data_IF_946427108254
#
_entry.id   IF_946427108254
#
_cell.length_a   1.000
_cell.length_b   1.000
_cell.length_c   1.000
_cell.angle_alpha   90.00
_cell.angle_beta   90.00
_cell.angle_gamma   90.00
#
_symmetry.space_group_name_H-M   'P 1'
#
loop_
_entity.id
_entity.type
_entity.pdbx_description
1 polymer ?
#
# COMPACT_ATOMS: atom_id res chain seq x y z
N UNK A 1 -8.91 -14.13 25.23
CA UNK A 1 -8.97 -13.47 23.37
C UNK A 1 -7.55 -13.02 23.26
N UNK A 2 -7.05 -13.45 22.07
CA UNK A 2 -5.57 -12.93 21.33
C UNK A 2 -5.32 -11.33 21.08
N UNK A 3 -4.68 -11.21 21.15
CA UNK A 3 -4.31 -9.16 21.16
C UNK A 3 -4.60 -9.44 19.72
N UNK A 4 -5.29 -8.53 18.82
CA UNK A 4 -5.19 -8.05 17.73
C UNK A 4 -3.57 -7.36 17.40
N UNK A 5 -3.19 -7.60 16.48
CA UNK A 5 -2.27 -7.05 15.68
C UNK A 5 -2.44 -5.36 15.33
N UNK A 6 -1.69 -4.87 15.60
CA UNK A 6 -1.12 -3.11 15.08
C UNK A 6 -0.84 -3.74 13.83
N UNK A 7 -1.80 -2.75 13.25
CA UNK A 7 -1.99 -2.21 11.80
C UNK A 7 -1.09 -0.96 11.23
N UNK A 8 -0.47 -0.57 10.36
CA UNK A 8 0.13 0.58 10.04
C UNK A 8 -0.94 0.78 8.79
N UNK A 9 -1.45 1.60 8.44
CA UNK A 9 -2.06 2.23 7.26
C UNK A 9 -0.99 3.08 6.54
N UNK A 10 -1.00 2.78 5.17
CA UNK A 10 -0.21 3.81 4.42
C UNK A 10 -0.83 3.57 3.00
N UNK A 11 -1.37 5.24 2.81
CA UNK A 11 -1.75 5.79 1.26
C UNK A 11 -0.84 7.15 0.59
N UNK A 12 -0.77 7.05 -0.29
CA UNK A 12 -0.51 8.26 -0.94
C UNK A 12 -1.33 9.42 -1.00
N UNK A 13 -0.41 10.64 -0.73
CA UNK A 13 -1.14 11.60 -0.82
C UNK A 13 -0.27 12.78 -2.09
N UNK A 14 -0.81 13.59 -2.22
CA UNK A 14 -0.52 14.84 -3.70
C UNK A 14 0.96 15.55 -3.37
N UNK A 15 0.80 15.40 -1.99
CA UNK A 15 1.64 16.42 -0.86
C UNK A 15 2.84 16.17 -0.18
N UNK A 16 3.52 16.55 0.63
CA UNK A 16 4.58 15.97 1.43
C UNK A 16 3.58 16.33 2.65
N UNK A 17 4.11 15.42 3.62
CA UNK A 17 3.58 14.94 4.80
C UNK A 17 4.53 14.83 6.02
N UNK A 18 4.38 14.99 7.62
CA UNK A 18 5.15 14.52 8.28
C UNK A 18 4.18 13.19 9.17
N UNK A 19 4.80 12.89 9.99
CA UNK A 19 4.33 11.80 10.94
C UNK A 19 3.15 11.87 11.79
N UNK A 20 3.26 13.04 12.16
CA UNK A 20 1.84 13.56 12.91
C UNK A 20 0.55 14.98 12.13
N UNK A 21 0.51 14.16 10.82
CA UNK A 21 -0.29 14.96 10.26
C UNK A 21 -1.77 14.23 10.39
N UNK A 22 -2.73 15.18 9.99
CA UNK A 22 -4.36 14.95 10.80
C UNK A 22 -4.53 14.87 9.50
N UNK A 23 -5.37 13.94 9.01
CA UNK A 23 -6.10 13.41 7.68
C UNK A 23 -7.66 13.79 8.28
N UNK A 24 -8.56 13.92 9.06
CA UNK A 24 -9.79 13.74 9.60
C UNK A 24 -10.33 15.14 8.44
N UNK A 25 -10.04 16.04 7.63
CA UNK A 25 -10.89 16.98 7.01
C UNK A 25 -10.38 15.93 5.61
N UNK A 26 -9.24 15.53 5.21
CA UNK A 26 -9.34 14.70 4.04
C UNK A 26 -10.23 13.55 3.93
N UNK A 27 -10.20 12.96 4.91
CA UNK A 27 -10.94 11.77 4.79
C UNK A 27 -12.79 11.95 4.46
N UNK A 28 -13.16 13.48 4.78
CA UNK A 28 -13.97 13.70 4.29
C UNK A 28 -14.98 13.79 3.32
N UNK A 29 -13.72 13.96 2.08
CA UNK A 29 -14.22 14.00 0.50
C UNK A 29 -14.37 12.37 0.12
N UNK A 30 -14.90 12.36 -1.29
CA UNK A 30 -15.02 11.25 -1.83
C UNK A 30 -13.86 10.77 -2.23
N UNK A 31 -12.99 11.45 -2.75
CA UNK A 31 -11.72 11.05 -3.03
C UNK A 31 -10.82 10.23 -2.15
N UNK A 32 -11.42 10.04 -0.71
CA UNK A 32 -10.89 9.21 0.02
C UNK A 32 -11.05 8.41 0.81
N UNK A 33 -12.19 7.77 -0.15
CA UNK A 33 -13.75 7.21 0.34
C UNK A 33 -13.12 5.61 0.69
N UNK A 34 -12.10 5.06 -0.29
CA UNK A 34 -10.85 3.78 -0.01
C UNK A 34 -10.70 3.50 1.84
N UNK A 35 -9.63 4.93 1.51
CA UNK A 35 -9.12 4.85 2.98
C UNK A 35 -10.20 5.30 4.04
N UNK A 36 -10.82 5.98 3.59
CA UNK A 36 -12.26 5.63 4.87
C UNK A 36 -12.54 4.70 5.27
N UNK A 37 -13.04 3.99 4.58
CA UNK A 37 -13.85 2.63 4.50
C UNK A 37 -13.08 1.41 5.11
N UNK A 38 -11.69 1.58 4.42
CA UNK A 38 -10.71 0.42 5.41
C UNK A 38 -10.61 1.40 6.91
N UNK A 39 -10.46 2.62 7.19
CA UNK A 39 -10.23 2.53 8.24
C UNK A 39 -11.71 2.45 9.47
N UNK A 40 -12.74 2.74 8.43
CA UNK A 40 -14.32 2.61 9.63
C UNK A 40 -14.17 1.02 10.00
N UNK A 41 -13.76 -0.28 8.84
CA UNK A 41 -13.62 -1.43 9.33
C UNK A 41 -13.06 -1.72 10.40
N UNK A 42 -11.23 -1.48 9.71
CA UNK A 42 -10.27 -1.76 11.42
C UNK A 42 -11.17 -1.14 12.51
N UNK A 43 -11.54 0.05 12.52
CA UNK A 43 -11.81 0.65 13.98
C UNK A 43 -13.58 0.18 14.32
N UNK A 44 -14.02 -0.80 13.52
CA UNK A 44 -15.11 -1.31 14.01
C UNK A 44 -14.93 -3.06 14.12
N UNK A 45 -13.90 -3.59 13.49
CA UNK A 45 -13.05 -4.26 14.37
C UNK A 45 -11.94 -4.64 15.33
N UNK A 46 -12.35 -3.40 15.77
CA UNK A 46 -11.34 -2.99 17.03
C UNK A 46 -9.79 -3.13 17.04
N UNK A 47 -8.99 -3.15 15.71
CA UNK A 47 -7.53 -3.53 15.63
C UNK A 47 -7.36 -1.90 16.02
N UNK A 48 -6.28 -2.07 16.83
CA UNK A 48 -5.00 -0.44 17.04
C UNK A 48 -4.89 -0.38 15.95
N UNK A 49 -4.93 0.94 14.94
CA UNK A 49 -4.18 1.39 13.90
C UNK A 49 -3.44 2.67 14.03
N UNK A 50 -2.39 2.97 13.20
CA UNK A 50 -2.22 3.98 12.72
C UNK A 50 -1.99 4.41 11.07
N UNK A 51 -1.62 5.93 10.91
CA UNK A 51 -1.83 6.35 9.69
C UNK A 51 -0.66 6.79 9.37
N UNK A 52 -0.13 6.60 7.79
CA UNK A 52 0.75 7.53 7.13
C UNK A 52 0.57 7.97 5.45
N UNK A 53 0.54 9.22 5.14
CA UNK A 53 -0.01 9.51 3.85
C UNK A 53 1.54 9.46 3.76
N UNK A 54 1.44 9.27 2.45
CA UNK A 54 3.28 8.98 1.43
C UNK A 54 3.07 9.73 0.35
N UNK A 55 4.34 10.97 0.30
CA UNK A 55 4.79 11.10 -1.04
C UNK A 55 5.46 11.00 -1.98
N UNK A 56 6.97 11.59 -1.20
CA UNK A 56 7.80 11.16 -1.57
C UNK A 56 8.83 10.81 -0.88
N UNK A 57 8.92 10.54 0.05
CA UNK A 57 10.40 10.66 1.23
C UNK A 57 9.74 9.27 2.18
N UNK A 58 10.70 8.23 1.66
CA UNK A 58 10.48 7.06 2.54
C UNK A 58 11.40 6.49 3.60
N UNK A 59 12.19 8.06 4.03
CA UNK A 59 12.31 8.17 5.92
C UNK A 59 11.02 8.26 6.84
N UNK A 60 10.14 9.31 6.42
CA UNK A 60 8.88 8.73 7.21
C UNK A 60 8.18 7.45 7.16
N UNK A 61 8.21 7.04 6.30
CA UNK A 61 8.23 5.27 6.21
C UNK A 61 7.88 4.79 7.53
N UNK A 62 9.94 4.71 7.18
CA UNK A 62 11.12 3.99 8.56
C UNK A 62 10.62 4.38 9.50
N UNK A 63 10.79 6.06 9.74
CA UNK A 63 10.23 6.48 11.28
C UNK A 63 8.95 5.73 11.90
N UNK A 64 7.69 6.02 10.74
CA UNK A 64 6.67 5.41 11.36
C UNK A 64 6.89 3.88 11.56
N UNK A 65 7.54 3.47 10.97
CA UNK A 65 7.49 1.88 11.42
C UNK A 65 8.17 2.04 12.48
N UNK A 66 9.47 2.27 12.96
CA UNK A 66 9.98 2.15 13.96
C UNK A 66 9.10 3.05 15.86
N UNK A 67 8.52 3.82 14.90
CA UNK A 67 8.10 4.55 16.48
C UNK A 67 6.76 3.88 16.98
N UNK A 68 5.68 3.56 15.60
CA UNK A 68 4.63 2.57 15.88
C UNK A 68 4.69 1.11 16.19
N UNK A 69 5.85 0.44 15.39
CA UNK A 69 6.35 -1.28 15.32
C UNK A 69 4.84 -1.88 15.66
N UNK A 70 4.62 -1.44 13.96
CA UNK A 70 3.41 -2.60 13.46
C UNK A 70 3.43 -3.67 13.59
N UNK A 71 2.85 -4.66 13.64
CA UNK A 71 2.47 -6.36 13.56
C UNK A 71 2.28 -6.50 12.08
N UNK A 72 1.95 -5.62 10.89
CA UNK A 72 1.47 -5.24 9.65
C UNK A 72 1.19 -4.45 9.10
N UNK A 73 1.65 -3.65 7.71
CA UNK A 73 1.51 -2.44 7.54
C UNK A 73 0.43 -3.17 6.01
N UNK A 74 -0.84 -1.77 6.23
CA UNK A 74 -2.18 -2.36 5.24
C UNK A 74 -1.51 -1.28 4.13
N UNK A 75 -1.08 -1.53 3.14
CA UNK A 75 -0.68 -1.13 2.09
C UNK A 75 -1.55 -0.63 0.76
N UNK A 76 -1.80 0.50 0.51
CA UNK A 76 -2.77 1.31 -0.27
C UNK A 76 -2.42 2.55 -1.15
N UNK A 77 -0.87 2.23 -0.77
CA UNK A 77 0.10 3.45 -1.59
C UNK A 77 0.04 2.42 -3.38
N UNK A 78 -0.71 3.33 -4.32
CA UNK A 78 -0.89 3.39 -5.77
C UNK A 78 0.12 4.30 -6.62
N UNK A 79 1.03 5.17 -5.72
CA UNK A 79 1.45 6.00 -6.44
C UNK A 79 3.18 6.14 -5.25
N UNK A 80 3.96 7.03 -5.99
CA UNK A 80 5.09 7.49 -4.85
C UNK A 80 5.68 8.13 -6.15
N UNK A 81 5.96 9.71 -5.52
CA UNK A 81 6.66 10.58 -5.48
C UNK A 81 5.77 10.91 -7.76
N UNK A 82 4.23 11.26 -7.38
CA UNK A 82 3.30 11.50 -8.25
C UNK A 82 3.82 10.21 -9.65
N UNK A 83 4.22 9.11 -9.01
CA UNK A 83 4.59 8.47 -10.27
C UNK A 83 3.44 7.16 -10.02
N UNK A 84 3.29 6.33 -10.76
CA UNK A 84 2.21 5.23 -10.49
C UNK A 84 3.09 4.03 -10.74
N UNK A 85 4.50 4.40 -11.43
CA UNK A 85 5.31 3.33 -11.69
C UNK A 85 6.24 2.85 -10.58
N UNK A 86 5.93 3.88 -9.60
CA UNK A 86 6.62 3.65 -8.07
C UNK A 86 5.85 2.78 -6.92
N UNK A 87 5.17 2.35 -7.32
CA UNK A 87 4.17 1.43 -6.53
C UNK A 87 4.93 -0.22 -5.98
N UNK A 88 5.38 -0.58 -7.15
CA UNK A 88 6.38 -1.66 -6.73
C UNK A 88 7.94 -1.21 -6.14
N UNK A 89 8.35 -0.42 -6.01
CA UNK A 89 9.80 -0.02 -5.28
C UNK A 89 8.93 0.51 -4.30
N UNK A 90 7.54 1.01 -3.68
CA UNK A 90 7.09 1.46 -2.10
C UNK A 90 7.20 0.04 -1.97
N UNK A 91 6.78 -1.10 -2.39
CA UNK A 91 6.29 -2.46 -1.76
C UNK A 91 7.62 -3.48 -1.41
N UNK A 92 8.29 -3.13 -2.03
CA UNK A 92 10.05 -3.93 -2.46
C UNK A 92 10.93 -3.14 -0.97
N UNK A 93 10.61 -1.68 -1.12
CA UNK A 93 11.34 -1.13 0.24
C UNK A 93 10.65 -1.61 1.68
N UNK A 94 9.53 -1.41 1.56
CA UNK A 94 8.37 -2.15 2.74
C UNK A 94 8.89 -3.83 3.36
N UNK A 95 9.38 -4.30 2.14
CA UNK A 95 9.75 -5.71 2.12
C UNK A 95 11.12 -5.86 3.34
N UNK A 96 11.93 -4.54 2.24
CA UNK A 96 13.47 -4.47 3.16
C UNK A 96 13.18 -3.90 4.56
N UNK A 97 12.18 -3.62 4.65
CA UNK A 97 11.52 -3.01 6.56
C UNK A 97 11.61 -4.55 7.28
N UNK A 98 11.17 -5.62 6.52
CA UNK A 98 11.11 -6.79 7.53
C UNK A 98 9.47 -7.32 7.90
N UNK A 99 8.67 -6.08 7.80
CA UNK A 99 7.48 -5.99 8.14
C UNK A 99 6.44 -6.46 7.48
N UNK A 100 5.55 -7.54 7.48
CA UNK A 100 4.43 -8.09 7.32
C UNK A 100 3.44 -6.90 6.56
N UNK A 101 3.33 -7.18 4.97
CA UNK A 101 2.60 -6.35 4.43
C UNK A 101 1.12 -7.20 3.42
N UNK A 102 0.19 -6.57 3.49
CA UNK A 102 -1.15 -6.74 2.66
C UNK A 102 -0.88 -6.49 1.29
N UNK A 103 -1.34 -7.26 0.66
CA UNK A 103 -1.26 -7.71 -1.04
C UNK A 103 -0.36 -8.07 -1.77
N UNK A 104 -0.11 -8.29 -3.07
CA UNK A 104 1.19 -8.87 -3.61
C UNK A 104 2.25 -8.31 -2.84
N UNK A 105 3.75 -9.26 -2.97
CA UNK A 105 4.82 -8.62 -2.84
C UNK A 105 5.42 -7.75 -4.18
N UNK A 106 5.99 -7.01 -4.04
CA UNK A 106 6.81 -6.55 -5.35
C UNK A 106 6.77 -6.85 -6.88
N UNK A 107 7.34 -8.36 -6.35
CA UNK A 107 7.10 -9.30 -7.85
C UNK A 107 6.12 -9.67 -8.26
N UNK A 108 4.83 -9.75 -7.72
CA UNK A 108 3.78 -9.98 -8.11
C UNK A 108 2.90 -8.22 -8.46
N UNK A 109 3.06 -7.30 -7.97
CA UNK A 109 3.11 -6.17 -8.56
C UNK A 109 3.37 -6.09 -9.72
N UNK A 110 4.99 -6.04 -10.01
CA UNK A 110 5.49 -5.85 -10.98
C UNK A 110 5.00 -6.92 -12.24
N UNK A 111 4.58 -8.03 -11.76
CA UNK A 111 4.12 -8.91 -13.10
C UNK A 111 2.72 -8.47 -13.82
N UNK A 112 1.94 -8.38 -12.30
CA UNK A 112 0.59 -7.67 -12.98
C UNK A 112 0.50 -6.81 -13.42
N UNK A 113 1.44 -5.33 -13.11
CA UNK A 113 0.94 -4.14 -13.94
C UNK A 113 1.37 -4.50 -15.32
N UNK A 114 2.44 -5.50 -16.01
CA UNK A 114 3.22 -5.42 -16.78
C UNK A 114 2.47 -6.40 -17.60
N UNK A 115 1.38 -6.39 -18.32
CA UNK A 115 0.32 -6.94 -18.86
C UNK A 115 0.74 -7.99 -20.10
N UNK A 116 1.96 -7.31 -20.44
CA UNK A 116 2.43 -8.30 -22.02
C UNK A 116 3.56 -9.21 -21.32
N UNK A 117 4.19 -8.86 -19.77
CA UNK A 117 4.60 -10.10 -18.80
C UNK A 117 3.62 -11.17 -18.84
N UNK A 118 2.82 -10.77 -17.92
CA UNK A 118 1.43 -11.36 -17.60
C UNK A 118 1.44 -12.40 -18.72
N UNK A 119 0.66 -11.48 -19.86
CA UNK A 119 -0.12 -12.70 -20.86
C UNK A 119 1.01 -13.83 -21.45
N UNK A 120 2.55 -13.28 -21.32
CA UNK A 120 3.32 -14.23 -21.89
C UNK A 120 3.39 -15.24 -20.51
N UNK A 121 3.68 -15.09 -19.89
CA UNK A 121 3.23 -16.15 -18.50
C UNK A 121 2.22 -16.93 -18.42
N UNK A 122 0.85 -16.28 -18.66
CA UNK A 122 -0.59 -16.75 -18.79
C UNK A 122 -0.34 -17.91 -19.84
N UNK A 123 -0.11 -17.58 -21.25
CA UNK A 123 0.16 -18.42 -22.33
C UNK A 123 0.86 -19.33 -22.39
N UNK A 124 1.87 -19.24 -21.19
CA UNK A 124 2.92 -20.31 -21.46
C UNK A 124 2.14 -21.60 -20.63
N UNK A 125 1.55 -21.32 -19.83
CA UNK A 125 0.73 -22.28 -18.52
C UNK A 125 -0.87 -22.80 -19.03
N UNK A 126 -0.81 -22.52 -20.89
CA UNK A 126 -2.20 -22.33 -21.45
C UNK A 126 -3.14 -22.23 -20.65
N UNK A 127 -3.40 -20.78 -20.10
CA UNK A 127 -4.32 -19.90 -19.74
C UNK A 127 -4.51 -19.05 -20.75
N UNK A 128 -5.90 -19.35 -21.26
CA UNK A 128 -6.75 -18.30 -22.30
C UNK A 128 -6.43 -16.75 -22.19
N UNK A 129 -5.68 -15.88 -22.97
CA UNK A 129 -5.54 -14.71 -22.65
C UNK A 129 -6.00 -13.81 -24.09
N UNK A 130 -6.88 -13.11 -24.22
CA UNK A 130 -6.31 -11.65 -25.35
C UNK A 130 -5.25 -11.70 -26.29
N UNK A 131 -5.68 -11.99 -27.63
CA UNK A 131 -4.29 -11.67 -28.78
C UNK A 131 -3.79 -10.24 -28.26
N UNK A 132 -2.38 -10.26 -28.24
CA UNK A 132 -1.65 -8.36 -28.51
C UNK A 132 -0.50 -9.02 -29.15
N UNK A 133 0.32 -7.85 -29.41
CA UNK A 133 1.19 -7.74 -30.18
C UNK A 133 2.22 -6.56 -29.30
N UNK A 134 3.46 -6.66 -29.42
CA UNK A 134 4.71 -5.96 -28.37
C UNK A 134 5.13 -5.05 -29.24
#
# INVERSE_FOLDING_TARGET
>A
MAKKPKVLVLFDVGEPTSLDDDYTEDLKSEDWKTERHVLRALRALGYPFAMLGVHDDTELIREMIDRYRPDVVFNMVEQFANSLGNENRITSFLELQGVPITGCGSTGITLSKNKVISKKILSYHNVRVPGFMV
#
